data_IF_400271812165
#
_entry.id   IF_400271812165
#
_cell.length_a   1.000
_cell.length_b   1.000
_cell.length_c   1.000
_cell.angle_alpha   90.00
_cell.angle_beta   90.00
_cell.angle_gamma   90.00
#
_symmetry.space_group_name_H-M   'P 1'
#
loop_
_entity.id
_entity.type
_entity.pdbx_description
1 polymer ?
#
# COMPACT_ATOMS: atom_id res chain seq x y z
N UNK A 1 15.25 38.49 5.46
CA UNK A 1 16.13 37.01 5.94
C UNK A 1 15.26 36.51 7.15
N UNK A 2 14.51 35.75 6.94
CA UNK A 2 13.87 34.43 8.26
C UNK A 2 12.54 33.85 7.44
N UNK A 3 12.50 33.60 6.76
CA UNK A 3 11.16 32.30 6.35
C UNK A 3 11.38 30.67 6.45
N UNK A 4 12.56 30.74 6.79
CA UNK A 4 12.92 29.25 6.40
C UNK A 4 12.53 28.61 8.04
N UNK A 5 12.23 28.88 9.02
CA UNK A 5 12.10 27.80 9.89
C UNK A 5 10.60 27.52 10.34
N UNK A 6 9.35 27.39 9.81
CA UNK A 6 8.65 27.25 10.16
C UNK A 6 7.88 25.98 9.74
N UNK A 7 8.66 24.98 9.00
CA UNK A 7 8.39 24.04 8.52
C UNK A 7 9.91 23.03 8.81
N UNK A 8 10.03 22.54 9.79
CA UNK A 8 11.20 21.40 9.78
C UNK A 8 10.13 20.70 10.43
N UNK A 9 9.26 19.79 9.77
CA UNK A 9 8.55 18.44 10.63
C UNK A 9 9.67 17.37 10.69
N UNK A 10 9.63 17.40 12.14
CA UNK A 10 10.83 16.65 12.40
C UNK A 10 9.93 15.52 12.90
N UNK A 11 9.65 14.52 12.00
CA UNK A 11 9.35 13.63 12.22
C UNK A 11 10.32 12.71 12.55
N UNK A 12 10.53 11.52 13.55
CA UNK A 12 11.29 10.78 13.46
C UNK A 12 11.26 9.42 12.83
N UNK A 13 12.23 8.99 12.42
CA UNK A 13 12.10 7.88 11.36
C UNK A 13 11.01 6.63 11.75
N UNK A 14 11.59 6.27 13.25
CA UNK A 14 10.16 5.61 13.54
C UNK A 14 8.27 5.58 13.83
N UNK A 15 8.07 6.96 13.38
CA UNK A 15 7.09 7.20 13.70
C UNK A 15 6.68 7.41 12.61
N UNK A 16 7.61 8.08 11.49
CA UNK A 16 6.86 8.06 9.94
C UNK A 16 6.88 6.74 9.19
N UNK A 17 7.67 5.66 9.79
CA UNK A 17 7.71 3.97 9.43
C UNK A 17 6.31 3.48 9.91
N UNK A 18 5.83 4.08 11.42
CA UNK A 18 4.53 3.34 11.68
C UNK A 18 3.35 4.30 11.10
N UNK A 19 3.11 5.44 10.99
CA UNK A 19 2.38 6.09 10.11
C UNK A 19 2.30 5.43 8.56
N UNK A 20 3.50 5.04 8.06
CA UNK A 20 3.26 4.69 6.81
C UNK A 20 2.64 3.43 6.98
N UNK A 21 3.32 2.40 7.57
CA UNK A 21 2.27 1.33 8.04
C UNK A 21 1.19 0.92 8.07
N UNK A 22 0.31 2.04 9.21
CA UNK A 22 -0.90 2.09 9.12
C UNK A 22 -1.26 2.62 7.70
N UNK A 23 -1.14 3.75 7.23
CA UNK A 23 -1.60 4.39 5.93
C UNK A 23 -1.75 2.97 5.08
N UNK A 24 -0.56 2.28 4.60
CA UNK A 24 -0.55 1.41 3.69
C UNK A 24 -1.67 0.11 3.87
N UNK A 25 -1.33 -0.03 5.47
CA UNK A 25 -2.66 -0.98 5.70
C UNK A 25 -4.25 -0.67 6.00
N UNK A 26 -4.39 0.52 6.47
CA UNK A 26 -5.80 1.01 6.48
C UNK A 26 -6.67 1.94 5.14
N UNK A 27 -5.48 2.48 4.46
CA UNK A 27 -6.00 2.94 2.83
C UNK A 27 -5.78 1.96 1.87
N UNK A 28 -4.74 1.75 1.44
CA UNK A 28 -4.42 0.48 0.11
C UNK A 28 -4.50 -0.56 0.47
N UNK A 29 -4.98 -1.72 1.44
CA UNK A 29 -5.12 -2.62 1.33
C UNK A 29 -6.47 -3.11 1.58
N UNK A 30 -7.64 -1.86 1.10
CA UNK A 30 -9.10 -2.24 1.18
C UNK A 30 -9.89 -3.13 0.32
N UNK A 31 -9.55 -3.46 -0.73
CA UNK A 31 -9.67 -4.81 -1.93
C UNK A 31 -9.52 -5.94 -0.81
N UNK A 32 -8.08 -6.25 -0.60
CA UNK A 32 -7.61 -7.44 0.23
C UNK A 32 -8.52 -7.53 1.55
N UNK A 33 -9.18 -6.78 2.58
CA UNK A 33 -9.85 -7.11 3.18
C UNK A 33 -10.89 -7.19 3.08
N UNK A 34 -11.37 -6.84 1.87
CA UNK A 34 -13.24 -7.10 1.43
C UNK A 34 -12.95 -8.87 0.88
N UNK A 35 -11.95 -9.42 0.36
CA UNK A 35 -11.61 -10.46 -0.22
C UNK A 35 -11.67 -11.60 0.98
N UNK A 36 -10.76 -11.06 2.00
CA UNK A 36 -10.02 -11.96 3.22
C UNK A 36 -11.69 -12.15 3.81
N UNK A 37 -12.30 -11.17 4.39
CA UNK A 37 -13.05 -11.08 5.40
C UNK A 37 -14.43 -11.81 4.54
N UNK A 38 -14.60 -10.94 3.57
CA UNK A 38 -15.54 -12.26 2.79
C UNK A 38 -15.81 -13.50 2.46
N UNK A 39 -14.24 -14.30 2.64
CA UNK A 39 -13.67 -15.71 2.29
C UNK A 39 -14.38 -15.91 4.20
N UNK A 40 -13.79 -15.54 4.77
CA UNK A 40 -14.00 -15.35 6.03
C UNK A 40 -15.24 -16.15 6.62
N UNK A 41 -16.31 -14.97 6.05
CA UNK A 41 -17.53 -15.11 7.09
C UNK A 41 -18.26 -16.39 6.00
N UNK A 42 -17.72 -16.84 4.50
CA UNK A 42 -18.24 -17.95 3.99
C UNK A 42 -18.26 -18.85 4.72
N UNK A 43 -16.84 -19.39 5.39
CA UNK A 43 -16.01 -20.61 6.45
C UNK A 43 -16.85 -20.47 7.60
N UNK A 44 -17.16 -19.48 7.91
CA UNK A 44 -17.64 -19.50 9.62
C UNK A 44 -16.86 -19.01 10.81
N UNK A 45 -15.55 -18.55 10.27
CA UNK A 45 -14.18 -18.26 10.86
C UNK A 45 -14.41 -16.87 10.57
N UNK A 46 -15.67 -16.17 10.18
CA UNK A 46 -15.79 -14.19 10.46
C UNK A 46 -16.03 -14.32 11.94
N UNK A 47 -14.72 -13.95 13.07
CA UNK A 47 -14.82 -13.06 13.76
C UNK A 47 -13.88 -12.00 14.40
N UNK A 48 -14.47 -11.19 14.91
CA UNK A 48 -14.02 -9.89 15.42
C UNK A 48 -12.53 -9.76 15.89
N UNK A 49 -12.25 -10.84 16.71
CA UNK A 49 -10.65 -11.32 16.87
C UNK A 49 -9.74 -11.49 16.07
N UNK A 50 -10.34 -12.04 15.26
CA UNK A 50 -9.27 -13.07 14.36
C UNK A 50 -9.19 -12.18 12.94
N UNK A 51 -10.08 -11.12 12.26
CA UNK A 51 -10.02 -10.64 11.92
C UNK A 51 -9.23 -8.68 11.89
N UNK A 52 -9.15 -8.51 13.28
CA UNK A 52 -8.38 -7.42 13.84
C UNK A 52 -6.91 -8.05 14.09
N UNK A 53 -6.78 -9.59 14.13
CA UNK A 53 -5.62 -10.30 13.78
C UNK A 53 -4.98 -9.76 12.69
N UNK A 54 -5.61 -10.17 12.02
CA UNK A 54 -5.65 -10.03 10.45
C UNK A 54 -4.62 -8.47 9.90
N UNK A 55 -5.44 -7.81 10.53
CA UNK A 55 -5.05 -6.02 10.35
C UNK A 55 -3.85 -6.01 11.15
N UNK A 56 -4.02 -6.20 12.59
CA UNK A 56 -2.61 -5.95 13.13
C UNK A 56 -1.12 -6.69 12.51
N UNK A 57 -1.65 -7.86 12.03
CA UNK A 57 -0.12 -8.62 11.55
C UNK A 57 -0.16 -7.84 10.07
N UNK A 58 -0.49 -7.58 9.28
CA UNK A 58 -0.58 -6.94 8.61
C UNK A 58 0.83 -5.47 8.80
N UNK A 59 -0.31 -4.99 9.90
CA UNK A 59 0.39 -3.60 9.83
C UNK A 59 1.82 -3.75 10.60
N UNK A 60 2.08 -4.69 11.30
CA UNK A 60 3.33 -5.03 11.92
C UNK A 60 4.11 -5.63 10.95
N UNK A 61 3.87 -6.16 9.56
CA UNK A 61 4.86 -6.88 8.75
C UNK A 61 5.29 -5.56 8.19
N UNK A 62 4.23 -4.53 7.30
CA UNK A 62 4.74 -3.61 6.93
C UNK A 62 5.95 -2.43 7.88
N UNK A 63 5.25 -2.27 9.15
CA UNK A 63 5.91 -1.59 9.69
C UNK A 63 7.71 -2.36 10.19
N UNK A 64 7.86 -3.34 10.16
CA UNK A 64 8.84 -4.25 10.39
C UNK A 64 9.43 -4.28 8.99
N UNK A 65 8.92 -4.58 7.89
CA UNK A 65 9.77 -4.22 6.44
C UNK A 65 9.90 -3.03 6.37
N UNK A 66 9.69 -1.97 6.19
CA UNK A 66 9.63 -0.33 6.40
C UNK A 66 11.15 -0.16 7.53
N UNK A 67 11.00 -0.57 8.54
CA UNK A 67 11.89 -0.35 9.83
C UNK A 67 13.31 -1.07 9.36
N UNK A 68 13.18 -2.68 8.53
CA UNK A 68 14.49 -2.73 8.18
C UNK A 68 14.87 -1.77 6.95
N UNK A 69 13.96 -1.57 5.86
CA UNK A 69 14.22 -0.57 4.64
C UNK A 69 14.95 0.99 5.02
N UNK A 70 14.15 1.36 6.34
CA UNK A 70 14.79 2.68 7.13
C UNK A 70 16.46 2.40 7.60
N UNK A 71 17.34 1.25 8.04
CA UNK A 71 18.39 1.52 8.40
C UNK A 71 19.25 1.77 6.91
N UNK A 72 19.19 1.57 6.00
CA UNK A 72 19.45 2.26 4.67
C UNK A 72 19.43 3.52 4.47
N UNK A 73 19.68 4.67 5.15
CA UNK A 73 19.27 5.65 5.33
C UNK A 73 18.99 6.93 4.01
N UNK A 74 20.06 6.82 2.88
CA UNK A 74 19.78 7.76 1.72
C UNK A 74 18.75 7.01 1.02
N UNK A 75 18.66 5.76 1.22
CA UNK A 75 17.03 4.77 -0.04
C UNK A 75 16.18 4.77 0.59
N UNK A 76 16.05 4.81 2.35
CA UNK A 76 14.44 5.23 2.41
C UNK A 76 13.75 5.72 2.83
N UNK A 77 14.03 7.42 1.58
CA UNK A 77 12.77 8.43 1.74
C UNK A 77 12.45 7.84 0.44
N UNK A 78 13.08 7.71 -1.04
CA UNK A 78 13.21 7.44 -1.95
C UNK A 78 12.45 6.43 -2.27
N UNK A 79 12.76 5.40 -1.68
CA UNK A 79 12.17 4.15 -1.65
C UNK A 79 10.61 3.66 -1.34
N UNK A 80 10.56 4.39 0.41
CA UNK A 80 8.92 5.36 0.92
C UNK A 80 8.20 5.55 -0.21
N UNK A 81 8.87 6.69 -0.69
CA UNK A 81 7.67 7.54 -2.03
C UNK A 81 7.53 6.60 -3.18
N UNK A 82 8.21 5.71 -3.48
CA UNK A 82 7.74 5.15 -4.84
C UNK A 82 6.83 3.70 -4.67
N UNK A 83 7.06 3.29 -2.66
CA UNK A 83 6.02 2.22 -2.36
C UNK A 83 5.11 2.78 -2.18
N UNK A 84 4.87 4.10 -1.87
CA UNK A 84 3.32 4.85 -1.71
C UNK A 84 2.58 4.91 -3.09
N UNK A 85 3.42 5.53 -3.94
CA UNK A 85 2.90 5.58 -5.28
C UNK A 85 2.50 4.65 -5.92
N UNK A 86 3.14 3.65 -5.74
CA UNK A 86 3.28 2.15 -6.44
C UNK A 86 1.34 1.45 -5.65
N UNK A 87 1.58 1.73 -4.80
CA UNK A 87 0.24 1.24 -3.85
C UNK A 87 -1.17 2.03 -3.72
N UNK A 88 -0.95 3.04 -4.14
CA UNK A 88 -1.42 3.79 -4.45
C UNK A 88 -2.62 3.85 -6.10
N UNK A 89 -1.42 3.34 -7.23
CA UNK A 89 -1.87 2.75 -8.27
C UNK A 89 -2.93 1.25 -8.03
N UNK A 90 -2.03 0.70 -7.69
CA UNK A 90 -1.97 -0.97 -7.26
C UNK A 90 -3.03 -1.13 -6.63
N UNK A 91 -3.52 -0.20 -5.68
CA UNK A 91 -5.17 -0.13 -4.90
C UNK A 91 -6.36 0.36 -5.62
N UNK A 92 -5.73 1.49 -6.21
CA UNK A 92 -7.10 2.13 -7.36
C UNK A 92 -7.42 0.69 -8.64
N UNK A 93 -6.37 0.49 -9.01
CA UNK A 93 -6.90 -0.98 -10.14
C UNK A 93 -7.46 -2.57 -9.17
N UNK A 94 -7.08 -2.78 -7.96
CA UNK A 94 -8.02 -3.94 -7.55
C UNK A 94 -9.45 -3.58 -6.82
N UNK A 95 -9.16 -1.97 -6.50
CA UNK A 95 -10.46 -1.21 -5.75
C UNK A 95 -11.55 -1.32 -6.67
N UNK A 96 -11.09 -0.73 -8.22
CA UNK A 96 -12.09 -0.23 -9.17
C UNK A 96 -12.12 -1.46 -10.28
N UNK A 97 -11.16 -2.12 -11.12
CA UNK A 97 -11.25 -2.99 -11.96
C UNK A 97 -11.26 -4.68 -11.44
N UNK A 98 -11.53 -5.01 -10.06
CA UNK A 98 -11.24 -6.31 -9.27
C UNK A 98 -10.40 -6.99 -9.96
N UNK A 99 -9.51 -6.10 -10.37
CA UNK A 99 -7.79 -6.79 -10.86
C UNK A 99 -6.98 -7.19 -10.17
N UNK A 100 -6.98 -8.58 -9.75
CA UNK A 100 -5.81 -8.79 -9.12
C UNK A 100 -4.19 -9.43 -9.75
N UNK A 101 -2.86 -8.29 -8.85
CA UNK A 101 -2.03 -8.37 -9.30
C UNK A 101 -1.64 -9.63 -9.51
N UNK A 102 -0.97 -10.24 -10.46
CA UNK A 102 -0.29 -11.16 -10.77
C UNK A 102 0.96 -11.55 -11.75
N UNK A 103 1.33 -12.59 -11.62
CA UNK A 103 2.95 -13.01 -12.71
C UNK A 103 2.71 -12.51 -13.99
N UNK A 104 0.92 -12.69 -14.57
CA UNK A 104 0.44 -12.60 -15.88
C UNK A 104 -0.05 -11.02 -16.31
N UNK A 105 0.16 -10.36 -14.80
CA UNK A 105 -0.68 -8.76 -15.19
C UNK A 105 0.77 -8.10 -15.34
N UNK A 106 1.76 -8.87 -14.37
CA UNK A 106 2.89 -7.75 -14.71
C UNK A 106 3.59 -8.40 -15.95
N UNK A 107 3.30 -9.93 -16.58
CA UNK A 107 3.81 -9.79 -17.64
C UNK A 107 3.36 -8.99 -19.13
N UNK A 108 2.15 -9.45 -18.94
CA UNK A 108 1.02 -8.34 -19.92
C UNK A 108 0.93 -6.77 -19.82
N UNK A 109 2.10 -5.88 -18.51
CA UNK A 109 2.05 -4.44 -18.45
C UNK A 109 3.64 -4.61 -19.06
N UNK A 110 4.74 -5.46 -19.18
CA UNK A 110 5.82 -5.13 -20.04
C UNK A 110 5.71 -5.51 -21.39
N UNK A 111 4.32 -6.21 -21.63
CA UNK A 111 4.42 -6.56 -23.20
C UNK A 111 3.64 -5.76 -23.34
N UNK A 112 2.50 -4.55 -23.15
CA UNK A 112 1.74 -4.13 -23.69
C UNK A 112 2.14 -3.02 -23.98
N UNK A 113 2.30 -2.33 -25.77
CA UNK A 113 2.04 -1.17 -26.12
C UNK A 113 1.43 0.09 -25.82
N UNK A 114 2.18 1.18 -25.88
CA UNK A 114 1.67 2.74 -24.78
C UNK A 114 0.53 2.63 -24.94
N UNK A 115 -0.20 2.63 -26.16
CA UNK A 115 -1.30 2.73 -26.71
C UNK A 115 -2.25 2.42 -25.94
N UNK A 116 -2.68 1.20 -25.84
CA UNK A 116 -3.67 0.08 -24.95
C UNK A 116 -4.12 1.03 -23.52
N UNK A 117 -2.66 0.79 -23.00
CA UNK A 117 -2.84 1.96 -21.47
C UNK A 117 -3.04 2.87 -21.27
N UNK A 118 -3.40 3.28 -22.20
CA UNK A 118 -4.29 5.15 -22.13
C UNK A 118 -5.53 4.44 -22.19
N UNK A 119 -6.28 3.57 -23.42
CA UNK A 119 -7.67 3.26 -23.00
C UNK A 119 -8.37 2.90 -21.53
N UNK A 120 -7.55 2.36 -20.56
CA UNK A 120 -7.95 2.53 -19.04
C UNK A 120 -7.90 3.25 -18.04
N UNK A 121 -7.47 4.53 -18.29
CA UNK A 121 -7.59 5.74 -17.73
C UNK A 121 -9.35 6.18 -18.41
N UNK A 122 -9.96 6.18 -18.18
CA UNK A 122 -11.29 6.66 -18.45
C UNK A 122 -11.23 7.46 -17.14
N UNK A 123 -11.05 8.65 -17.72
CA UNK A 123 -11.40 9.83 -17.33
C UNK A 123 -12.90 10.17 -16.80
N UNK A 124 -13.56 10.20 -16.05
CA UNK A 124 -15.18 10.23 -15.92
C UNK A 124 -15.48 11.38 -14.89
#
# INVERSE_FOLDING_TARGET
>A
MTIKKIFKPTLTVPVLTLVSALYLTAVQNTAFFKAVFAALNKTGHGNLPFETAIVVSLTLLFFLLLSLLASIKPLFKPVLMAILVVAAVVSFFMDTYGVVIDDSMIQNLMETDYNEATELFNVK
#
